data_IF_626768498778
#
_entry.id   IF_626768498778
#
_cell.length_a   1.000
_cell.length_b   1.000
_cell.length_c   1.000
_cell.angle_alpha   90.00
_cell.angle_beta   90.00
_cell.angle_gamma   90.00
#
_symmetry.space_group_name_H-M   'P 1'
#
loop_
_entity.id
_entity.type
_entity.pdbx_description
1 polymer ?
#
# COMPACT_ATOMS: atom_id res chain seq x y z
N UNK A 1 -2.97 2.42 16.28
CA UNK A 1 -1.18 2.59 15.59
C UNK A 1 -0.63 2.06 16.79
N UNK A 2 -0.14 1.95 17.75
CA UNK A 2 0.90 0.82 18.08
C UNK A 2 0.82 -0.82 18.44
N UNK A 3 -0.62 -0.99 18.37
CA UNK A 3 -0.83 -2.26 17.88
C UNK A 3 -1.40 -2.54 16.57
N UNK A 4 -1.45 -2.32 15.72
CA UNK A 4 -0.91 -2.28 14.14
C UNK A 4 0.54 -2.26 13.88
N UNK A 5 1.15 -1.38 14.42
CA UNK A 5 2.70 -1.66 13.64
C UNK A 5 3.25 -2.98 14.84
N UNK A 6 2.64 -3.72 16.10
CA UNK A 6 3.16 -4.07 16.90
C UNK A 6 3.06 -5.71 15.85
N UNK A 7 1.83 -5.59 15.77
CA UNK A 7 1.48 -6.99 14.56
C UNK A 7 2.11 -6.98 12.98
N UNK A 8 1.85 -6.28 12.20
CA UNK A 8 2.99 -5.21 11.53
C UNK A 8 4.24 -6.31 11.18
N UNK A 9 5.03 -5.85 12.43
CA UNK A 9 6.43 -6.06 12.97
C UNK A 9 6.61 -7.26 13.23
N UNK A 10 5.73 -7.98 13.68
CA UNK A 10 5.47 -9.55 14.19
C UNK A 10 5.08 -10.61 13.11
N UNK A 11 4.14 -10.11 11.92
CA UNK A 11 3.63 -10.70 10.56
C UNK A 11 5.41 -11.17 9.85
N UNK A 12 6.18 -9.73 9.61
CA UNK A 12 7.36 -9.89 8.46
C UNK A 12 8.52 -10.83 9.48
N UNK A 13 8.77 -10.47 10.94
CA UNK A 13 9.95 -11.15 11.86
C UNK A 13 9.36 -12.19 11.67
N UNK A 14 8.51 -13.02 12.09
CA UNK A 14 8.31 -14.96 11.74
C UNK A 14 8.04 -15.20 10.40
N UNK A 15 7.79 -14.34 9.08
CA UNK A 15 8.02 -14.77 7.68
C UNK A 15 9.78 -14.89 7.90
N UNK A 16 10.31 -14.31 8.10
CA UNK A 16 11.50 -14.31 8.08
C UNK A 16 12.47 -14.97 8.73
N UNK A 17 11.90 -15.63 10.59
CA UNK A 17 12.34 -16.44 10.77
C UNK A 17 11.74 -17.86 10.48
N UNK A 18 10.75 -18.08 9.66
CA UNK A 18 10.81 -19.10 8.93
C UNK A 18 11.53 -19.70 7.79
N UNK A 19 11.73 -18.31 7.25
CA UNK A 19 13.18 -18.63 6.12
C UNK A 19 14.28 -19.12 6.74
N UNK A 20 14.88 -18.55 8.12
CA UNK A 20 16.06 -19.38 8.48
C UNK A 20 15.89 -20.45 9.17
N UNK A 21 14.92 -20.99 9.50
CA UNK A 21 13.99 -22.68 10.38
C UNK A 21 14.16 -23.49 8.83
N UNK A 22 14.17 -22.82 7.96
CA UNK A 22 13.63 -23.99 6.71
C UNK A 22 15.27 -24.20 6.30
N UNK A 23 15.84 -22.86 5.96
CA UNK A 23 17.60 -23.13 5.91
C UNK A 23 18.59 -24.03 6.33
N UNK A 24 18.03 -23.83 8.02
CA UNK A 24 18.36 -24.99 8.76
C UNK A 24 18.16 -26.34 8.80
N UNK A 25 17.26 -26.73 8.08
CA UNK A 25 16.04 -27.67 8.01
C UNK A 25 15.15 -27.97 8.57
N UNK A 26 14.63 -27.10 9.62
CA UNK A 26 13.66 -27.29 10.49
C UNK A 26 12.57 -26.78 9.94
N UNK A 27 11.66 -27.99 8.97
CA UNK A 27 10.52 -27.16 7.95
C UNK A 27 9.47 -27.37 8.46
N UNK A 28 9.48 -28.46 10.21
CA UNK A 28 8.36 -27.92 10.91
C UNK A 28 7.61 -26.49 11.84
N UNK A 29 9.14 -26.32 12.13
CA UNK A 29 9.63 -24.86 12.90
C UNK A 29 9.16 -23.91 12.15
N UNK A 30 9.57 -23.79 10.75
CA UNK A 30 9.05 -22.92 9.20
C UNK A 30 7.80 -22.55 9.45
N UNK A 31 6.89 -24.00 8.94
CA UNK A 31 5.70 -24.01 8.87
C UNK A 31 4.83 -23.53 10.00
N UNK A 32 5.26 -23.45 11.48
CA UNK A 32 4.74 -23.40 12.33
C UNK A 32 5.01 -21.25 12.53
N UNK A 33 6.32 -20.99 12.24
CA UNK A 33 5.91 -19.38 11.52
C UNK A 33 5.58 -18.93 11.04
N UNK A 34 5.00 -19.12 10.08
CA UNK A 34 4.39 -19.09 8.82
C UNK A 34 3.26 -19.16 9.30
N UNK A 35 2.50 -20.07 10.07
CA UNK A 35 1.08 -19.98 10.45
C UNK A 35 0.76 -18.40 11.08
N UNK A 36 1.88 -18.81 12.33
CA UNK A 36 1.47 -17.15 12.95
C UNK A 36 1.26 -15.89 12.47
N UNK A 37 2.62 -15.85 11.64
CA UNK A 37 2.68 -14.91 10.94
C UNK A 37 1.46 -14.46 9.77
N UNK A 38 0.60 -15.47 9.66
CA UNK A 38 -0.87 -15.21 8.51
C UNK A 38 -2.01 -14.64 10.26
N UNK A 39 -1.64 -15.04 11.11
CA UNK A 39 -2.48 -14.99 12.33
C UNK A 39 -2.49 -13.29 12.73
N UNK A 40 -0.93 -13.01 12.51
CA UNK A 40 -0.95 -11.63 13.10
C UNK A 40 -1.30 -11.09 11.89
N UNK A 41 -1.04 -11.19 10.33
CA UNK A 41 -1.54 -10.03 9.22
C UNK A 41 -3.16 -9.68 9.75
N UNK A 42 -3.91 -11.19 10.29
CA UNK A 42 -5.35 -11.03 10.35
C UNK A 42 -5.34 -9.75 11.16
N UNK A 43 -4.72 -9.84 12.02
CA UNK A 43 -5.13 -8.58 13.52
C UNK A 43 -4.37 -7.60 12.80
N UNK A 44 -3.63 -7.25 12.48
CA UNK A 44 -2.82 -5.47 11.85
C UNK A 44 -4.04 -5.71 11.23
N UNK A 45 -4.87 -6.14 9.60
CA UNK A 45 -5.85 -5.97 8.62
C UNK A 45 -7.17 -5.15 9.77
N UNK A 46 -7.37 -5.60 11.09
CA UNK A 46 -8.56 -5.78 11.88
C UNK A 46 -8.28 -4.26 12.63
N UNK A 47 -6.84 -4.04 13.23
CA UNK A 47 -6.45 -2.58 13.29
C UNK A 47 -5.99 -1.42 12.46
N UNK A 48 -5.78 -2.25 11.40
CA UNK A 48 -6.10 -0.93 10.22
C UNK A 48 -7.18 -0.62 9.37
N UNK A 49 -8.38 -1.28 9.63
CA UNK A 49 -9.66 -1.13 9.26
C UNK A 49 -10.35 0.03 10.56
N UNK A 50 -9.99 -0.28 11.96
CA UNK A 50 -10.16 0.63 13.27
C UNK A 50 -9.64 2.26 12.86
N UNK A 51 -8.47 2.02 12.68
CA UNK A 51 -8.05 3.80 12.02
C UNK A 51 -8.43 4.32 10.85
N UNK A 52 -8.43 3.79 9.64
CA UNK A 52 -8.75 4.51 8.28
C UNK A 52 -10.32 4.05 8.34
N UNK A 53 -11.21 3.53 8.77
CA UNK A 53 -12.13 2.71 8.12
C UNK A 53 -11.62 1.94 7.01
N UNK A 54 -13.33 2.04 6.36
CA UNK A 54 -13.11 1.23 4.43
C UNK A 54 -13.10 2.51 3.42
N UNK A 55 -12.02 3.15 2.98
CA UNK A 55 -11.73 4.25 2.23
C UNK A 55 -12.04 3.37 0.90
N UNK A 56 -12.71 4.60 -0.31
CA UNK A 56 -12.93 3.75 -1.36
C UNK A 56 -11.62 3.20 -1.60
N UNK A 57 -11.51 2.63 -3.28
CA UNK A 57 -10.45 2.33 -4.02
C UNK A 57 -9.00 3.93 -4.64
N UNK A 58 -10.68 4.79 -4.80
CA UNK A 58 -9.82 6.33 -5.11
C UNK A 58 -9.23 6.28 -3.90
N UNK A 59 -9.69 6.79 -2.35
CA UNK A 59 -8.86 7.30 -1.45
C UNK A 59 -7.40 6.53 -1.03
N UNK A 60 -7.90 4.97 -1.13
CA UNK A 60 -6.73 4.58 -1.38
C UNK A 60 -5.73 4.84 -2.10
N UNK A 61 -5.53 5.11 -3.18
CA UNK A 61 -4.78 5.47 -4.43
C UNK A 61 -4.33 6.74 -4.25
N UNK A 62 -4.78 7.61 -3.61
CA UNK A 62 -4.18 8.90 -2.88
C UNK A 62 -3.74 8.81 -1.62
N UNK A 63 -4.02 7.90 -0.68
CA UNK A 63 -2.82 7.50 0.28
C UNK A 63 -2.21 7.34 -0.04
N UNK A 64 -1.85 6.19 -0.89
CA UNK A 64 -0.86 5.62 -1.19
C UNK A 64 0.31 6.38 -2.27
N UNK A 65 -0.12 7.15 -3.00
CA UNK A 65 0.67 8.49 -3.43
C UNK A 65 1.35 9.86 -2.63
N UNK A 66 0.14 9.91 -1.60
CA UNK A 66 0.88 10.33 -0.45
C UNK A 66 1.94 9.22 0.61
N UNK A 67 2.02 8.81 0.91
CA UNK A 67 2.74 7.95 1.90
C UNK A 67 4.13 7.77 0.66
N UNK A 68 4.19 7.18 -0.79
CA UNK A 68 5.32 7.11 -1.48
C UNK A 68 6.20 8.57 -1.48
N UNK A 69 5.23 9.88 -1.85
CA UNK A 69 5.81 10.67 -1.54
C UNK A 69 6.66 11.44 -0.29
N UNK A 70 5.99 10.96 0.62
CA UNK A 70 6.53 11.14 2.29
C UNK A 70 8.00 10.41 2.13
N UNK A 71 8.01 8.94 1.94
CA UNK A 71 8.96 8.15 1.86
C UNK A 71 10.24 8.81 0.81
N UNK A 72 9.93 9.11 -0.25
CA UNK A 72 10.76 9.78 -1.13
C UNK A 72 11.39 11.34 -0.66
N UNK A 73 10.21 11.89 -0.40
CA UNK A 73 10.70 13.46 -0.47
C UNK A 73 11.42 13.55 1.19
N UNK A 74 11.05 12.48 2.30
CA UNK A 74 11.59 13.55 3.62
C UNK A 74 12.11 11.96 4.34
N UNK A 75 11.09 11.07 4.28
CA UNK A 75 11.79 9.35 5.26
C UNK A 75 13.11 9.25 4.57
N UNK A 76 13.17 8.72 3.40
CA UNK A 76 14.50 8.08 3.03
C UNK A 76 15.24 8.64 3.22
N UNK A 77 15.40 10.14 2.68
CA UNK A 77 16.73 11.01 2.26
C UNK A 77 16.96 11.42 3.76
N UNK A 78 16.47 11.28 4.74
CA UNK A 78 16.74 11.21 6.15
C UNK A 78 17.47 10.28 6.90
N UNK A 79 17.17 8.93 6.68
CA UNK A 79 17.83 7.78 7.03
C UNK A 79 19.18 7.67 6.11
N UNK A 80 19.20 8.15 4.95
CA UNK A 80 20.55 8.15 3.92
C UNK A 80 21.31 8.86 4.35
N UNK A 81 20.76 10.38 5.08
CA UNK A 81 21.90 11.54 5.60
C UNK A 81 22.65 10.93 6.89
N UNK A 82 21.67 10.58 7.78
CA UNK A 82 22.02 10.19 8.75
C UNK A 82 22.99 8.71 8.77
N UNK A 83 22.59 7.81 8.27
CA UNK A 83 23.62 6.84 7.47
C UNK A 83 24.96 7.34 6.81
N UNK A 84 25.13 7.98 5.90
CA UNK A 84 26.17 8.72 5.48
C UNK A 84 27.40 9.87 7.03
N UNK A 85 26.39 10.25 7.60
CA UNK A 85 27.19 10.39 8.86
C UNK A 85 27.55 9.70 9.74
N UNK A 86 26.86 8.50 10.18
CA UNK A 86 27.47 7.72 10.88
C UNK A 86 28.50 6.72 10.20
N UNK A 87 28.58 6.79 9.10
CA UNK A 87 29.80 6.12 7.75
C UNK A 87 29.01 4.40 7.36
N UNK A 88 27.76 4.14 7.75
CA UNK A 88 26.85 3.11 7.24
C UNK A 88 26.92 2.66 6.09
N UNK A 89 26.90 1.39 5.72
CA UNK A 89 26.73 1.02 4.21
C UNK A 89 25.37 1.10 3.83
N UNK A 90 24.35 1.45 4.28
CA UNK A 90 23.03 1.66 3.94
C UNK A 90 22.46 2.55 3.25
N UNK A 91 23.43 3.95 3.02
CA UNK A 91 23.10 4.85 1.92
C UNK A 91 22.92 4.35 0.92
N UNK A 92 23.34 3.65 0.18
CA UNK A 92 22.95 2.95 -1.25
C UNK A 92 21.30 2.05 -1.26
N UNK A 93 21.12 1.41 -0.17
CA UNK A 93 19.69 0.59 0.26
C UNK A 93 18.55 2.19 0.03
N UNK A 94 19.23 2.89 1.38
CA UNK A 94 18.33 3.65 1.28
C UNK A 94 17.90 5.31 -0.31
N UNK A 95 19.19 4.80 -1.41
CA UNK A 95 18.75 5.64 -2.54
C UNK A 95 18.11 4.97 -3.26
N UNK A 96 18.50 3.48 -3.56
CA UNK A 96 17.52 2.62 -4.19
C UNK A 96 16.14 2.52 -3.74
N UNK A 97 15.92 2.82 -2.39
CA UNK A 97 14.31 2.74 -1.76
C UNK A 97 13.80 4.01 -2.24
N UNK A 98 14.47 5.30 -2.40
CA UNK A 98 14.33 6.85 -2.81
C UNK A 98 13.54 6.58 -4.64
N UNK A 99 14.52 5.73 -5.03
CA UNK A 99 14.57 5.72 -6.29
C UNK A 99 13.04 5.10 -7.07
N UNK A 100 12.81 3.50 -6.01
CA UNK A 100 11.53 2.88 -6.06
C UNK A 100 10.23 3.69 -5.49
N UNK A 101 10.24 4.23 -4.32
CA UNK A 101 9.21 5.21 -4.16
C UNK A 101 8.61 6.02 -5.28
N UNK A 102 9.77 6.86 -6.02
CA UNK A 102 9.31 7.93 -6.68
C UNK A 102 8.56 6.60 -7.85
N UNK A 103 9.27 5.77 -8.35
CA UNK A 103 8.20 5.05 -9.68
C UNK A 103 6.91 4.29 -9.11
N UNK A 104 6.77 4.09 -7.68
CA UNK A 104 5.51 3.69 -7.53
C UNK A 104 4.37 5.02 -7.36
N UNK A 105 5.07 5.68 -6.79
CA UNK A 105 4.18 7.06 -6.57
C UNK A 105 3.96 8.10 -8.59
N UNK A 106 4.21 7.77 -9.28
CA UNK A 106 4.62 7.92 -10.46
C UNK A 106 3.26 6.80 -10.83
N UNK A 107 3.15 5.47 -10.94
CA UNK A 107 2.72 4.01 -10.99
C UNK A 107 1.14 4.59 -10.32
N UNK A 108 1.12 4.86 -8.47
CA UNK A 108 -0.46 5.00 -8.78
C UNK A 108 -0.86 5.89 -9.19
N UNK A 109 -0.28 6.90 -9.35
CA UNK A 109 -0.98 8.37 -10.08
C UNK A 109 -1.64 8.22 -11.62
N UNK A 110 -0.73 7.50 -12.35
CA UNK A 110 -1.22 6.88 -13.52
C UNK A 110 -2.63 6.14 -13.19
N UNK A 111 -2.57 5.41 -12.53
CA UNK A 111 -3.68 4.10 -12.41
C UNK A 111 -4.79 5.41 -12.03
N UNK A 112 -4.78 6.14 -10.89
CA UNK A 112 -5.41 6.93 -10.41
C UNK A 112 -6.12 7.83 -11.73
N UNK A 113 -5.25 8.30 -12.66
CA UNK A 113 -5.65 9.20 -13.83
C UNK A 113 -6.57 8.34 -14.74
N UNK A 114 -6.38 7.27 -14.56
CA UNK A 114 -6.97 6.29 -15.83
C UNK A 114 -8.03 6.01 -15.52
N UNK A 115 -8.00 5.66 -13.99
CA UNK A 115 -9.57 5.75 -13.50
C UNK A 115 -10.18 6.85 -13.56
N UNK A 116 -10.02 7.76 -13.42
CA UNK A 116 -10.54 9.02 -13.38
C UNK A 116 -11.63 9.35 -14.45
N UNK A 117 -10.70 9.12 -15.88
CA UNK A 117 -10.82 9.11 -16.92
C UNK A 117 -12.24 8.55 -17.31
N UNK A 118 -12.32 6.89 -17.12
CA UNK A 118 -13.35 5.68 -17.26
C UNK A 118 -14.73 6.29 -16.63
N UNK A 119 -13.99 6.77 -14.96
CA UNK A 119 -15.42 7.11 -14.17
C UNK A 119 -16.41 8.51 -15.04
N UNK A 120 -15.67 9.59 -15.39
CA UNK A 120 -15.69 11.21 -15.92
C UNK A 120 -16.70 10.19 -17.62
N UNK A 121 -16.16 8.96 -18.34
CA UNK A 121 -16.65 9.10 -19.74
C UNK A 121 -18.28 8.06 -19.16
N UNK A 122 -18.13 7.04 -18.17
CA UNK A 122 -19.14 6.41 -17.39
C UNK A 122 -20.40 7.60 -17.22
N UNK A 123 -19.93 8.36 -16.81
CA UNK A 123 -21.32 9.96 -16.14
C UNK A 123 -21.52 10.28 -17.31
N UNK A 124 -21.21 10.60 -18.56
CA UNK A 124 -21.41 10.56 -19.90
C UNK A 124 -22.26 10.18 -20.11
N UNK A 125 -22.03 9.03 -19.99
CA UNK A 125 -23.25 8.04 -20.96
C UNK A 125 -24.38 8.08 -20.39
N UNK A 126 -24.16 7.84 -18.81
CA UNK A 126 -25.60 7.18 -17.39
C UNK A 126 -26.81 8.85 -17.95
N UNK A 127 -25.66 10.20 -17.86
CA UNK A 127 -26.41 11.34 -18.32
C UNK A 127 -27.20 11.36 -19.59
N UNK A 128 -26.13 10.56 -20.95
CA UNK A 128 -27.50 10.91 -21.90
C UNK A 128 -28.70 9.82 -21.90
N UNK A 129 -28.66 8.39 -20.72
CA UNK A 129 -29.67 7.92 -20.88
C UNK A 129 -30.64 8.15 -19.87
N UNK A 130 -30.41 9.15 -18.79
CA UNK A 130 -31.54 9.96 -18.20
C UNK A 130 -31.90 10.35 -19.00
N UNK A 131 -31.44 11.48 -19.69
CA UNK A 131 -31.82 12.43 -21.06
C UNK A 131 -32.72 11.63 -21.88
N UNK A 132 -32.17 10.57 -22.46
CA UNK A 132 -33.34 9.77 -23.57
C UNK A 132 -35.04 9.39 -22.61
N UNK A 133 -34.54 8.49 -21.89
CA UNK A 133 -35.35 8.31 -21.02
C UNK A 133 -36.57 9.61 -20.43
N UNK A 134 -36.07 10.85 -20.10
CA UNK A 134 -36.69 11.88 -20.20
C UNK A 134 -37.50 12.13 -21.54
N UNK A 135 -37.24 12.01 -22.17
CA UNK A 135 -38.00 12.60 -23.68
C UNK A 135 -38.95 11.36 -23.85
N UNK A 136 -38.47 10.17 -23.76
CA UNK A 136 -39.72 9.52 -23.76
C UNK A 136 -40.78 9.65 -23.29
N UNK A 137 -40.69 9.63 -21.85
CA UNK A 137 -41.33 10.28 -20.50
C UNK A 137 -42.79 11.14 -21.08
N UNK A 138 -41.96 12.33 -22.07
CA UNK A 138 -42.70 13.72 -22.01
C UNK A 138 -43.71 13.52 -23.42
N UNK A 139 -43.37 12.39 -23.89
CA UNK A 139 -44.12 11.85 -25.25
C UNK A 139 -45.32 10.79 -24.82
N UNK A 140 -45.59 10.49 -23.71
CA UNK A 140 -46.66 9.70 -22.99
C UNK A 140 -47.75 10.53 -22.49
#
# INVERSE_FOLDING_TARGET
EKALAGESMAHIKYRYFAKLARAEGFEDVAKHFEHTADQELLHAWGHLELLIGRPTTKECLEKAIAGETYEFTIMYPTFKDQAAQEGHTAVQEFQEQIDESIEHAEQFAAILAKAEKRFAALAKVEKRHAEAYQQVLETL
#
